data_IF_165454735543
#
_entry.id   IF_165454735543
#
_cell.length_a   1.000
_cell.length_b   1.000
_cell.length_c   1.000
_cell.angle_alpha   90.00
_cell.angle_beta   90.00
_cell.angle_gamma   90.00
#
_symmetry.space_group_name_H-M   'P 1'
#
loop_
_entity.id
_entity.type
_entity.pdbx_description
1 polymer ?
#
# COMPACT_ATOMS: atom_id res chain seq x y z
N UNK A 1 -14.59 -14.25 6.36
CA UNK A 1 -13.96 -15.65 5.57
C UNK A 1 -12.90 -15.27 5.14
N UNK A 2 -11.94 -15.81 4.66
CA UNK A 2 -10.71 -15.86 4.30
C UNK A 2 -10.21 -15.63 3.24
N UNK A 3 -9.98 -14.19 2.56
CA UNK A 3 -9.75 -13.94 0.96
C UNK A 3 -8.39 -14.42 0.65
N UNK A 4 -7.98 -15.05 -0.54
CA UNK A 4 -6.48 -14.72 -1.14
C UNK A 4 -6.80 -13.88 -2.21
N UNK A 5 -5.38 -12.87 -2.60
CA UNK A 5 -5.61 -12.42 -3.85
C UNK A 5 -4.25 -12.86 -4.37
N UNK A 6 -4.16 -12.63 -5.10
CA UNK A 6 -2.75 -13.12 -6.36
C UNK A 6 -2.83 -12.38 -7.28
N UNK A 7 -1.53 -11.95 -8.01
CA UNK A 7 -1.48 -11.18 -9.32
C UNK A 7 -0.54 -12.12 -10.41
N UNK A 8 -0.26 -11.55 -11.28
CA UNK A 8 0.82 -12.67 -12.46
C UNK A 8 1.55 -11.53 -13.21
N UNK A 9 2.21 -11.84 -14.04
CA UNK A 9 3.25 -11.19 -15.28
C UNK A 9 2.38 -11.08 -16.39
N UNK A 10 1.19 -10.63 -16.21
CA UNK A 10 0.39 -10.38 -17.32
C UNK A 10 -0.48 -9.47 -16.87
N UNK A 11 0.15 -9.49 -15.68
CA UNK A 11 -1.25 -8.00 -14.65
C UNK A 11 -2.43 -8.48 -14.52
N UNK A 12 -3.20 -9.72 -14.63
CA UNK A 12 -4.23 -10.07 -13.79
C UNK A 12 -3.74 -10.33 -12.34
N UNK A 13 -5.08 -10.29 -11.89
CA UNK A 13 -5.51 -10.40 -10.41
C UNK A 13 -6.55 -11.37 -10.51
N UNK A 14 -6.13 -12.71 -9.72
CA UNK A 14 -7.49 -13.25 -8.78
C UNK A 14 -7.92 -12.91 -7.67
N UNK A 15 -9.20 -13.71 -7.36
CA UNK A 15 -9.66 -13.67 -5.74
C UNK A 15 -10.18 -14.41 -5.61
N UNK A 16 -10.00 -15.39 -4.63
CA UNK A 16 -10.10 -16.73 -3.95
C UNK A 16 -10.85 -16.56 -2.37
N UNK A 17 -11.77 -17.43 -2.38
CA UNK A 17 -12.66 -17.62 -1.09
C UNK A 17 -11.41 -18.55 -0.80
N UNK A 18 -10.80 -18.99 0.40
CA UNK A 18 -9.91 -20.14 0.95
C UNK A 18 -10.80 -21.17 1.86
N UNK A 19 -12.21 -20.92 1.66
CA UNK A 19 -13.03 -22.36 2.45
C UNK A 19 -13.86 -22.83 0.71
N UNK A 20 -13.64 -22.50 -0.33
CA UNK A 20 -13.74 -22.90 -1.52
C UNK A 20 -12.73 -22.87 -2.85
N UNK A 21 -11.65 -22.75 -2.70
CA UNK A 21 -10.33 -22.15 -3.36
C UNK A 21 -10.09 -23.12 -4.76
N UNK A 22 -11.22 -23.84 -5.18
CA UNK A 22 -11.26 -24.69 -6.23
C UNK A 22 -11.28 -23.58 -7.62
N UNK A 23 -12.10 -22.40 -7.55
CA UNK A 23 -12.63 -21.77 -8.67
C UNK A 23 -12.64 -20.63 -7.70
N UNK A 24 -11.85 -19.54 -8.83
CA UNK A 24 -11.63 -18.24 -7.73
C UNK A 24 -12.87 -17.28 -8.20
N UNK A 25 -13.10 -16.70 -7.19
CA UNK A 25 -14.69 -15.40 -7.40
C UNK A 25 -14.34 -14.39 -8.31
N UNK A 26 -12.87 -14.73 -8.73
CA UNK A 26 -12.85 -13.15 -9.55
C UNK A 26 -11.32 -13.24 -10.09
N UNK A 27 -11.27 -13.21 -11.78
CA UNK A 27 -10.05 -12.82 -12.04
C UNK A 27 -10.09 -11.92 -12.96
N UNK A 28 -9.68 -10.69 -13.54
CA UNK A 28 -9.65 -9.90 -14.56
C UNK A 28 -8.23 -9.12 -14.59
N UNK A 29 -7.89 -8.66 -15.78
CA UNK A 29 -6.51 -7.59 -15.84
C UNK A 29 -6.98 -6.33 -14.78
N UNK A 30 -6.13 -5.88 -13.90
CA UNK A 30 -5.71 -5.24 -13.03
C UNK A 30 -5.03 -4.18 -13.96
N UNK A 31 -3.70 -4.68 -14.66
CA UNK A 31 -2.69 -3.65 -15.04
C UNK A 31 -1.90 -4.06 -16.29
N UNK A 32 -1.76 -3.42 -16.91
CA UNK A 32 -1.40 -4.02 -18.39
C UNK A 32 -0.08 -4.37 -18.70
N UNK A 33 0.77 -4.62 -17.50
CA UNK A 33 1.86 -5.37 -17.32
C UNK A 33 2.13 -5.95 -16.10
N UNK A 34 3.09 -6.81 -15.41
CA UNK A 34 3.09 -7.55 -14.11
C UNK A 34 2.63 -6.73 -13.18
N UNK A 35 1.86 -6.99 -11.83
CA UNK A 35 1.20 -6.68 -10.70
C UNK A 35 2.37 -7.20 -9.87
N UNK A 36 2.97 -6.03 -9.92
CA UNK A 36 4.44 -6.39 -8.73
C UNK A 36 4.11 -6.16 -7.12
N UNK A 37 2.77 -5.75 -6.48
CA UNK A 37 2.80 -5.62 -5.14
C UNK A 37 1.50 -5.51 -5.13
N UNK A 38 1.19 -5.78 -4.13
CA UNK A 38 -0.55 -5.77 -3.57
C UNK A 38 -0.48 -5.70 -2.27
N UNK A 39 -1.60 -5.01 -1.59
CA UNK A 39 -1.88 -4.93 -0.37
C UNK A 39 -3.42 -4.96 -0.09
N UNK A 40 -4.08 -5.55 1.41
CA UNK A 40 -5.26 -5.30 1.61
C UNK A 40 -5.74 -4.96 3.26
N UNK A 41 -6.81 -4.14 3.32
CA UNK A 41 -6.89 -3.67 4.78
C UNK A 41 -7.54 -4.59 5.37
N UNK A 42 -8.00 -5.78 5.27
CA UNK A 42 -8.31 -6.32 5.75
C UNK A 42 -10.28 -6.76 6.09
N UNK A 43 -10.88 -6.11 7.19
CA UNK A 43 -12.19 -5.93 7.78
C UNK A 43 -11.89 -4.83 8.55
N UNK A 44 -11.00 -3.59 8.28
CA UNK A 44 -10.60 -2.82 9.12
C UNK A 44 -11.59 -1.49 8.96
N UNK A 45 -11.68 -1.43 7.89
CA UNK A 45 -13.00 -0.64 7.72
C UNK A 45 -14.34 -0.91 7.46
N UNK A 46 -14.57 -2.21 7.42
CA UNK A 46 -15.76 -2.98 7.57
C UNK A 46 -16.30 -3.29 5.88
N UNK A 47 -15.46 -2.52 5.14
CA UNK A 47 -15.39 -2.66 3.45
C UNK A 47 -14.08 -3.37 3.38
N UNK A 48 -14.16 -4.80 2.78
CA UNK A 48 -13.12 -5.72 2.17
C UNK A 48 -12.37 -5.28 0.77
N UNK A 49 -11.58 -3.93 0.80
CA UNK A 49 -11.05 -3.30 0.04
C UNK A 49 -9.66 -3.65 -0.27
N UNK A 50 -8.67 -4.04 -1.30
CA UNK A 50 -7.43 -4.15 -1.58
C UNK A 50 -7.01 -3.44 -2.49
N UNK A 51 -5.40 -2.98 -2.66
CA UNK A 51 -4.33 -1.98 -3.85
C UNK A 51 -3.79 -3.07 -4.46
N UNK A 52 -3.64 -2.98 -5.63
CA UNK A 52 -2.44 -3.54 -6.42
C UNK A 52 -1.65 -2.42 -7.03
N UNK A 53 -0.16 -2.47 -6.99
CA UNK A 53 0.80 -1.30 -8.44
C UNK A 53 1.43 -2.67 -9.40
N UNK A 54 1.56 -1.98 -10.07
CA UNK A 54 2.24 -2.40 -11.48
C UNK A 54 3.43 -2.10 -11.74
N UNK A 55 4.05 -2.39 -12.95
CA UNK A 55 4.89 -2.55 -13.80
C UNK A 55 4.44 -0.73 -14.99
N UNK A 56 3.31 -0.68 -14.93
CA UNK A 56 2.21 0.50 -15.45
C UNK A 56 2.39 1.58 -14.95
N UNK A 57 2.94 1.61 -13.79
CA UNK A 57 3.32 3.07 -13.01
C UNK A 57 2.13 3.38 -12.28
N UNK A 58 1.33 2.50 -12.18
CA UNK A 58 -0.35 2.79 -11.16
C UNK A 58 -0.25 1.96 -10.56
N UNK A 59 -1.12 2.97 -9.61
CA UNK A 59 -1.92 2.00 -8.67
C UNK A 59 -3.51 1.98 -8.09
N UNK A 60 -3.74 0.99 -7.89
CA UNK A 60 -5.26 0.67 -8.29
C UNK A 60 -6.17 0.19 -6.89
N UNK A 61 -7.20 0.76 -6.09
CA UNK A 61 -8.07 0.43 -5.19
C UNK A 61 -9.42 -0.34 -5.76
N UNK A 62 -9.71 -1.46 -5.29
CA UNK A 62 -10.60 -2.42 -5.89
C UNK A 62 -11.78 -3.17 -4.21
N UNK A 63 -12.55 -3.09 -4.36
CA UNK A 63 -13.64 -3.72 -3.48
C UNK A 63 -13.95 -4.85 -3.66
N UNK A 64 -13.61 -5.87 -3.16
CA UNK A 64 -13.67 -7.29 -2.83
C UNK A 64 -15.20 -7.69 -3.14
N UNK A 65 -16.14 -6.92 -2.91
CA UNK A 65 -17.68 -7.16 -3.03
C UNK A 65 -18.03 -6.76 -4.58
N UNK A 66 -17.51 -6.37 -5.49
CA UNK A 66 -17.77 -5.56 -6.69
C UNK A 66 -17.26 -7.15 -7.66
N UNK A 67 -17.62 -7.07 -8.25
CA UNK A 67 -17.60 -8.54 -9.82
C UNK A 67 -16.74 -7.64 -10.70
N UNK A 68 -15.84 -7.83 -10.83
CA UNK A 68 -14.39 -7.08 -11.19
C UNK A 68 -14.47 -8.13 -12.89
N UNK A 69 -15.07 -8.86 -13.08
CA UNK A 69 -15.55 -9.44 -14.43
C UNK A 69 -15.00 -8.50 -15.73
N UNK A 70 -13.97 -8.85 -16.63
CA UNK A 70 -13.57 -8.26 -17.94
C UNK A 70 -14.59 -7.88 -18.61
N UNK A 71 -15.17 -6.67 -18.22
CA UNK A 71 -16.22 -6.07 -19.16
C UNK A 71 -15.37 -5.54 -20.81
N UNK A 72 -15.83 -5.02 -21.53
CA UNK A 72 -15.35 -4.94 -22.51
C UNK A 72 -14.88 -3.15 -23.10
N UNK A 73 -14.53 -2.73 -21.80
CA UNK A 73 -13.74 -1.44 -21.36
C UNK A 73 -12.84 -1.64 -20.49
N UNK A 74 -12.56 -3.25 -20.02
CA UNK A 74 -11.64 -3.50 -18.32
C UNK A 74 -12.56 -3.62 -17.22
N UNK A 75 -11.67 -3.78 -16.44
CA UNK A 75 -12.43 -3.91 -15.06
C UNK A 75 -12.01 -2.52 -14.24
N UNK A 76 -13.27 -1.63 -13.88
CA UNK A 76 -12.97 -0.38 -12.87
C UNK A 76 -12.72 -0.55 -11.56
N UNK A 77 -11.55 -0.11 -11.02
CA UNK A 77 -11.30 0.49 -9.70
C UNK A 77 -11.68 1.55 -9.60
N UNK A 78 -12.13 1.72 -7.93
CA UNK A 78 -12.75 2.20 -7.53
C UNK A 78 -11.97 3.42 -7.05
N UNK A 79 -10.63 3.62 -7.32
CA UNK A 79 -9.75 4.90 -7.68
C UNK A 79 -8.36 4.19 -7.91
N UNK A 80 -8.04 5.38 -8.79
CA UNK A 80 -6.45 4.87 -9.49
C UNK A 80 -5.26 6.53 -9.06
N UNK A 81 -4.17 6.08 -8.18
CA UNK A 81 -3.49 6.50 -8.19
C UNK A 81 -2.02 6.14 -9.49
N UNK A 82 -1.14 7.33 -10.17
CA UNK A 82 -0.20 7.36 -10.66
C UNK A 82 1.28 8.57 -10.38
N UNK A 83 2.08 8.17 -11.24
CA UNK A 83 3.00 9.35 -10.95
C UNK A 83 2.49 10.45 -12.37
N UNK A 84 2.61 11.81 -11.97
CA UNK A 84 2.11 12.81 -12.98
C UNK A 84 2.42 12.11 -14.53
N UNK A 85 1.52 13.06 -15.30
CA UNK A 85 1.53 12.57 -16.65
C UNK A 85 3.06 12.96 -17.23
N UNK A 86 3.51 11.72 -17.83
CA UNK A 86 5.34 12.05 -18.23
C UNK A 86 5.95 11.88 -17.75
N UNK A 87 5.90 10.93 -16.60
CA UNK A 87 6.80 10.09 -15.72
C UNK A 87 6.50 8.58 -15.90
N UNK A 88 5.90 7.88 -17.08
CA UNK A 88 4.93 6.94 -16.87
C UNK A 88 5.91 5.99 -16.56
N UNK A 89 7.44 6.17 -16.94
CA UNK A 89 8.46 4.96 -17.29
C UNK A 89 8.89 4.44 -15.44
N UNK A 90 8.20 5.13 -14.56
CA UNK A 90 8.69 4.33 -13.04
C UNK A 90 7.57 3.19 -12.82
N UNK A 91 7.95 2.14 -11.87
CA UNK A 91 7.28 1.35 -11.50
C UNK A 91 6.90 1.17 -10.15
N UNK A 92 5.68 0.82 -9.80
CA UNK A 92 5.23 0.77 -8.47
C UNK A 92 5.86 -0.62 -7.90
N UNK A 93 6.46 -0.68 -6.92
CA UNK A 93 7.35 -2.02 -6.54
C UNK A 93 6.60 -2.41 -4.80
N UNK A 94 6.04 -1.22 -3.89
CA UNK A 94 5.43 -1.73 -3.06
C UNK A 94 4.29 -0.53 -2.39
N UNK A 95 3.18 -1.44 -2.13
CA UNK A 95 1.86 -0.75 -1.53
C UNK A 95 1.68 -1.16 -0.24
N UNK A 96 1.35 -0.19 0.29
CA UNK A 96 0.44 -0.02 2.26
C UNK A 96 -1.05 0.57 2.06
N UNK A 97 -1.94 -0.14 2.48
CA UNK A 97 -3.53 -0.23 3.13
C UNK A 97 -3.58 0.04 3.96
N UNK A 98 -3.93 1.20 4.57
CA UNK A 98 -4.42 1.22 6.28
C UNK A 98 -4.78 3.07 6.25
N UNK A 99 -4.47 2.75 7.64
CA UNK A 99 -4.84 4.42 7.95
C UNK A 99 -5.57 4.82 9.46
N UNK A 100 -5.65 5.76 9.86
CA UNK A 100 -6.45 6.55 11.40
C UNK A 100 -7.51 6.27 11.08
N UNK A 101 -8.33 5.93 10.36
CA UNK A 101 -9.75 6.20 10.14
C UNK A 101 -10.43 4.53 10.49
N UNK A 102 -9.16 3.39 10.45
CA UNK A 102 -10.10 2.51 10.66
C UNK A 102 -10.23 2.15 12.39
N UNK A 103 -10.06 2.76 13.58
CA UNK A 103 -10.56 2.79 14.36
C UNK A 103 -11.73 4.02 14.80
N UNK A 104 -12.86 3.77 14.36
CA UNK A 104 -14.48 4.03 14.11
C UNK A 104 -14.62 4.77 15.18
N UNK A 105 -14.01 4.08 16.69
CA UNK A 105 -14.68 4.90 18.06
C UNK A 105 -13.06 5.63 19.07
N UNK A 106 -12.61 5.71 17.99
CA UNK A 106 -11.32 6.81 18.63
C UNK A 106 -11.33 7.93 17.77
N UNK A 107 -11.73 8.31 16.82
CA UNK A 107 -11.06 9.31 15.55
C UNK A 107 -12.88 10.46 16.15
N UNK A 108 -13.51 10.22 16.36
CA UNK A 108 -14.94 10.60 16.50
C UNK A 108 -15.57 11.47 15.10
N UNK A 109 -14.78 10.67 13.84
CA UNK A 109 -14.89 11.87 12.54
C UNK A 109 -15.94 10.73 11.65
N UNK A 110 -15.98 9.82 12.10
CA UNK A 110 -17.70 9.16 11.27
C UNK A 110 -17.45 9.22 9.70
N UNK A 111 -16.27 9.17 9.53
CA UNK A 111 -15.50 8.81 8.22
C UNK A 111 -14.78 7.72 7.44
N UNK A 112 -15.10 7.40 7.10
CA UNK A 112 -13.84 5.57 6.48
C UNK A 112 -13.14 6.57 5.94
N UNK A 113 -11.83 6.66 6.67
CA UNK A 113 -10.65 7.04 5.68
C UNK A 113 -9.57 6.16 5.57
N UNK A 114 -8.85 5.75 4.36
CA UNK A 114 -8.15 4.67 3.77
C UNK A 114 -7.12 5.49 3.42
N UNK A 115 -6.10 5.50 3.85
CA UNK A 115 -4.41 5.98 3.95
C UNK A 115 -3.80 4.45 2.30
N UNK A 116 -3.57 4.86 1.32
CA UNK A 116 -2.61 4.30 0.64
C UNK A 116 -1.62 4.74 0.14
N UNK A 117 -0.42 4.41 0.30
CA UNK A 117 1.05 4.29 0.49
C UNK A 117 1.54 3.43 -0.89
N UNK A 118 2.63 4.00 -1.93
CA UNK A 118 2.88 3.72 -2.91
C UNK A 118 4.28 3.67 -2.76
N UNK A 119 5.41 2.94 -3.27
CA UNK A 119 6.92 3.60 -3.50
C UNK A 119 7.08 2.77 -5.04
N UNK A 120 8.03 4.01 -5.17
CA UNK A 120 8.25 3.37 -6.70
C UNK A 120 9.72 3.56 -6.93
N UNK A 121 10.17 2.55 -7.94
CA UNK A 121 11.85 2.68 -8.43
C UNK A 121 12.79 3.51 -8.67
N UNK A 122 12.15 5.00 -8.49
CA UNK A 122 13.06 6.14 -8.42
C UNK A 122 13.05 6.64 -6.92
N UNK A 123 12.91 5.75 -6.62
CA UNK A 123 12.19 6.99 -4.19
C UNK A 123 11.45 7.56 -4.22
N UNK A 124 10.40 7.64 -5.10
CA UNK A 124 9.03 8.98 -5.28
C UNK A 124 8.50 7.71 -4.22
N UNK A 125 7.46 8.25 -2.97
CA UNK A 125 6.91 8.18 -2.47
C UNK A 125 5.55 8.80 -2.51
N UNK A 126 4.46 7.95 -3.12
CA UNK A 126 3.23 8.35 -3.34
C UNK A 126 1.78 8.07 -2.45
N UNK A 127 1.00 9.29 -1.98
CA UNK A 127 0.16 8.93 -1.08
C UNK A 127 -1.13 9.13 -1.59
N UNK A 128 -2.14 8.43 -1.18
CA UNK A 128 -3.54 8.45 -1.14
C UNK A 128 -4.34 8.65 -0.23
N UNK A 129 -5.41 9.57 -0.06
CA UNK A 129 -6.10 9.88 1.02
C UNK A 129 -7.28 9.59 0.61
N UNK A 130 -7.92 8.79 0.79
CA UNK A 130 -9.49 8.43 0.23
C UNK A 130 -10.61 8.50 1.34
N UNK A 131 -11.16 9.23 1.43
CA UNK A 131 -12.42 9.62 2.44
C UNK A 131 -13.93 9.34 1.56
N UNK A 132 -14.64 8.24 2.69
CA UNK A 132 -15.51 8.14 2.25
C UNK A 132 -16.55 8.64 2.85
N UNK A 133 -17.12 10.03 2.01
CA UNK A 133 -17.97 11.05 3.52
C UNK A 133 -19.58 10.34 3.02
N UNK A 134 -20.03 10.90 4.10
CA UNK A 134 -21.49 10.18 4.11
C UNK A 134 -22.19 10.48 2.98
N UNK A 135 -23.01 9.86 2.19
CA UNK A 135 -23.59 9.40 1.01
C UNK A 135 -22.21 9.00 -0.45
N UNK A 136 -22.77 8.02 -1.26
CA UNK A 136 -21.75 7.47 -2.07
C UNK A 136 -20.52 8.41 -2.92
N UNK A 137 -20.16 9.08 -2.14
CA UNK A 137 -18.87 10.15 -2.94
C UNK A 137 -17.53 9.81 -2.55
N UNK A 138 -16.27 9.39 -3.22
CA UNK A 138 -15.15 9.42 -2.99
C UNK A 138 -14.56 10.28 -3.11
N UNK A 139 -13.56 10.77 -1.90
CA UNK A 139 -12.77 11.94 -2.09
C UNK A 139 -11.32 11.44 -2.16
N UNK A 140 -10.49 11.63 -3.57
CA UNK A 140 -8.84 11.52 -2.90
C UNK A 140 -8.04 12.64 -3.56
N UNK A 141 -7.28 12.74 -2.71
CA UNK A 141 -5.83 13.41 -2.21
C UNK A 141 -4.48 12.70 -2.38
N UNK A 142 -3.82 13.03 -3.45
CA UNK A 142 -2.42 12.81 -4.15
C UNK A 142 -1.42 13.25 -3.78
N UNK A 143 -0.57 12.92 -2.73
CA UNK A 143 0.90 13.95 -2.21
C UNK A 143 2.23 13.00 -2.85
N UNK A 144 3.21 13.47 -2.96
CA UNK A 144 4.13 13.20 -3.61
C UNK A 144 5.31 13.58 -2.11
N UNK A 145 6.28 12.86 -1.72
CA UNK A 145 6.75 12.85 -1.01
C UNK A 145 8.34 12.20 -1.62
N UNK A 146 9.78 12.60 -1.45
CA UNK A 146 10.70 11.64 -2.07
C UNK A 146 11.56 11.37 -0.61
N UNK A 147 11.58 10.11 -0.48
CA UNK A 147 12.46 9.43 0.38
C UNK A 147 13.72 9.66 0.59
N UNK A 148 14.56 10.53 -0.22
CA UNK A 148 15.45 11.28 0.00
C UNK A 148 16.49 10.47 -1.14
N UNK A 149 16.04 9.37 -1.16
CA UNK A 149 17.24 8.32 -2.00
C UNK A 149 16.63 8.53 -3.40
N UNK A 150 17.77 8.64 -4.32
CA UNK A 150 17.13 8.04 -5.78
C UNK A 150 16.67 6.49 -5.98
N UNK A 151 16.20 5.42 -5.20
CA UNK A 151 16.23 3.94 -4.89
C UNK A 151 15.07 3.22 -5.09
N UNK A 152 15.66 1.92 -5.60
CA UNK A 152 13.93 1.01 -5.22
C UNK A 152 13.72 1.05 -3.67
N UNK A 153 12.21 1.58 -3.90
CA UNK A 153 11.19 1.36 -2.76
C UNK A 153 10.76 0.03 -3.00
N UNK A 154 11.58 -0.77 -1.57
CA UNK A 154 11.03 -2.77 -1.61
C UNK A 154 9.98 -2.50 -0.58
N UNK A 155 9.34 -2.16 0.30
CA UNK A 155 7.82 -2.51 0.88
C UNK A 155 7.78 -1.53 2.11
N UNK A 156 6.94 -1.23 1.52
CA UNK A 156 5.60 -0.12 2.58
C UNK A 156 4.87 -0.95 3.95
N UNK A 157 5.04 -0.79 5.00
CA UNK A 157 3.63 -1.21 5.89
C UNK A 157 3.29 0.07 7.00
N UNK A 158 2.18 0.09 7.41
CA UNK A 158 1.95 0.61 8.28
C UNK A 158 2.59 0.33 9.88
N UNK A 159 2.46 1.09 10.59
CA UNK A 159 2.88 0.91 11.91
C UNK A 159 1.44 0.70 13.12
N UNK A 160 1.61 -0.95 13.54
CA UNK A 160 0.02 -1.56 13.70
C UNK A 160 -0.52 -0.20 15.18
N UNK A 161 0.84 -0.29 15.82
CA UNK A 161 0.21 0.68 17.36
C UNK A 161 0.04 2.10 16.72
N UNK A 162 0.65 2.98 15.53
CA UNK A 162 0.16 3.97 15.37
C UNK A 162 -0.17 3.82 13.55
N UNK A 163 -1.19 3.80 13.21
CA UNK A 163 -1.83 3.46 11.94
C UNK A 163 -1.77 4.86 10.67
N UNK A 164 -1.37 6.22 11.52
CA UNK A 164 -1.21 7.16 10.50
C UNK A 164 0.45 7.18 10.44
N UNK A 165 1.53 6.05 10.96
CA UNK A 165 2.63 6.30 10.82
C UNK A 165 3.05 4.77 9.67
N UNK A 166 3.67 5.61 8.58
CA UNK A 166 3.80 4.25 7.72
C UNK A 166 5.48 4.35 7.83
N UNK A 167 6.04 3.26 7.51
CA UNK A 167 7.00 3.00 7.26
C UNK A 167 7.52 2.26 5.56
N UNK A 168 8.59 2.90 5.12
CA UNK A 168 9.00 2.27 3.78
C UNK A 168 10.36 2.11 3.67
N UNK A 169 10.71 0.86 3.16
CA UNK A 169 12.34 0.36 2.24
C UNK A 169 12.72 0.75 1.59
N UNK A 170 14.60 1.32 1.62
CA UNK A 170 14.85 1.22 -0.07
C UNK A 170 15.50 0.85 0.00
N UNK A 171 16.57 0.91 -1.36
CA UNK A 171 17.32 0.03 -1.96
C UNK A 171 18.90 0.18 -1.45
N UNK A 172 18.92 1.38 -0.53
CA UNK A 172 20.00 1.76 0.49
C UNK A 172 19.76 0.74 1.30
N UNK A 173 18.91 -0.10 1.94
CA UNK A 173 18.79 -0.38 3.53
C UNK A 173 18.13 0.46 4.80
N UNK A 174 18.12 1.34 3.78
CA UNK A 174 17.03 2.53 4.66
C UNK A 174 16.08 2.19 5.43
N UNK A 175 14.94 2.58 6.12
CA UNK A 175 13.73 2.38 6.80
C UNK A 175 13.56 3.93 7.51
N UNK A 176 12.62 4.44 5.85
CA UNK A 176 12.07 5.45 6.03
C UNK A 176 11.06 5.97 7.14
N UNK A 177 10.74 6.65 7.72
CA UNK A 177 9.13 6.91 8.19
C UNK A 177 8.50 8.13 8.05
N UNK A 178 7.32 8.06 7.93
CA UNK A 178 6.06 9.09 7.56
C UNK A 178 5.33 9.44 8.56
N UNK A 179 5.04 10.32 8.75
CA UNK A 179 3.67 10.66 9.26
C UNK A 179 2.29 11.22 8.75
N UNK A 180 1.24 10.68 8.34
CA UNK A 180 0.29 11.20 8.11
C UNK A 180 -0.04 12.48 8.51
N UNK A 181 -0.21 13.38 7.99
CA UNK A 181 -0.68 14.88 8.38
C UNK A 181 -2.03 15.37 7.88
N UNK A 182 -2.41 16.73 7.99
CA UNK A 182 -3.31 17.29 7.58
C UNK A 182 -3.80 17.16 6.46
N UNK A 183 -4.52 18.01 5.71
CA UNK A 183 -4.92 18.44 4.30
C UNK A 183 -4.39 19.37 3.72
N UNK A 184 -3.00 19.87 4.59
CA UNK A 184 -2.53 20.85 4.02
C UNK A 184 -0.88 19.99 3.89
N UNK A 185 -0.91 19.37 4.20
CA UNK A 185 0.64 18.32 4.23
C UNK A 185 0.71 16.94 3.79
N UNK A 186 -0.26 16.40 4.13
CA UNK A 186 -0.86 15.06 3.87
C UNK A 186 0.11 14.16 4.41
N UNK A 187 1.54 14.48 4.28
CA UNK A 187 2.55 13.68 4.92
C UNK A 187 3.32 14.32 5.17
N UNK A 188 4.29 13.82 6.31
CA UNK A 188 5.09 14.42 7.20
C UNK A 188 6.53 13.40 7.10
N UNK A 189 7.64 13.55 6.73
CA UNK A 189 8.96 13.15 7.53
C UNK A 189 9.31 12.54 8.61
N UNK A 190 9.46 11.95 9.13
CA UNK A 190 9.51 11.91 10.82
C UNK A 190 11.09 11.54 10.89
N UNK A 191 11.72 10.22 9.63
CA UNK A 191 13.37 10.59 9.83
C UNK A 191 13.65 9.07 8.84
N UNK A 192 14.96 8.73 8.98
CA UNK A 192 14.90 7.81 7.62
C UNK A 192 16.13 6.88 8.92
N UNK A 193 16.40 5.41 8.76
CA UNK A 193 17.21 4.71 10.07
C UNK A 193 18.17 3.80 9.33
N UNK A 194 18.75 3.49 9.10
CA UNK A 194 19.90 3.02 7.98
C UNK A 194 20.20 1.32 8.88
N UNK A 195 19.23 0.48 8.24
CA UNK A 195 18.41 -0.69 8.81
C UNK A 195 20.11 -2.61 8.46
N UNK A 196 20.28 -1.93 7.21
CA UNK A 196 20.80 -2.94 6.12
C UNK A 196 22.08 -2.24 5.58
N UNK A 197 23.09 -3.14 5.32
CA UNK A 197 23.97 -2.60 4.19
C UNK A 197 23.15 -2.37 3.09
N UNK A 198 22.88 -3.18 2.55
CA UNK A 198 22.15 -3.35 1.38
C UNK A 198 20.47 -3.59 1.27
N UNK A 199 19.70 -3.41 -0.01
CA UNK A 199 17.83 -3.18 -0.22
C UNK A 199 17.45 -4.01 0.97
N UNK A 200 16.92 -3.35 2.13
CA UNK A 200 15.82 -4.04 2.82
C UNK A 200 14.40 -4.91 1.78
N UNK A 201 14.72 -6.23 1.99
CA UNK A 201 13.84 -6.29 1.04
C UNK A 201 11.92 -6.66 1.45
N UNK A 202 12.18 -6.95 2.62
CA UNK A 202 10.57 -7.56 3.31
C UNK A 202 10.91 -6.61 4.72
N UNK A 203 9.64 -6.36 5.17
CA UNK A 203 9.77 -5.35 6.52
C UNK A 203 8.28 -5.90 7.00
N UNK A 204 8.24 -6.23 8.21
CA UNK A 204 7.02 -6.11 9.06
C UNK A 204 7.12 -5.92 10.64
N UNK A 205 6.22 -4.99 11.06
CA UNK A 205 6.22 -4.91 12.16
C UNK A 205 5.54 -5.58 13.33
N UNK A 206 6.21 -5.62 14.40
CA UNK A 206 5.51 -6.57 15.88
C UNK A 206 3.99 -5.56 15.88
N UNK A 207 3.02 -6.50 16.08
CA UNK A 207 1.38 -5.76 16.55
C UNK A 207 1.53 -5.30 17.90
N UNK A 208 2.08 -6.31 18.84
CA UNK A 208 2.16 -5.77 20.10
C UNK A 208 3.35 -5.08 20.62
N UNK A 209 4.61 -4.78 20.15
CA UNK A 209 5.71 -4.22 20.60
C UNK A 209 5.85 -3.12 19.81
N UNK A 210 5.53 -2.01 19.78
CA UNK A 210 5.79 -0.63 19.23
C UNK A 210 7.11 -0.11 19.03
N UNK A 211 7.15 -0.52 17.80
CA UNK A 211 8.27 0.11 16.86
C UNK A 211 9.47 -1.47 16.39
N UNK A 212 9.28 -2.39 17.39
CA UNK A 212 10.11 -3.46 16.85
C UNK A 212 9.50 -4.02 15.17
N UNK A 213 10.29 -4.58 14.89
CA UNK A 213 10.29 -5.01 13.22
C UNK A 213 11.36 -6.28 13.09
N UNK A 214 10.41 -6.94 12.06
CA UNK A 214 11.52 -7.99 11.29
C UNK A 214 12.20 -7.34 9.75
N UNK A 215 13.00 -7.74 9.26
CA UNK A 215 13.06 -7.91 8.02
C UNK A 215 13.94 -8.57 7.56
N UNK A 216 13.99 -8.60 6.16
CA UNK A 216 14.95 -9.52 5.33
C UNK A 216 16.00 -8.37 3.96
N UNK A 217 16.85 -8.65 4.22
CA UNK A 217 17.66 -7.68 2.88
C UNK A 217 18.49 -8.91 2.06
N UNK A 218 19.49 -8.47 1.19
CA UNK A 218 20.19 -8.65 0.12
C UNK A 218 21.61 -9.06 0.53
N UNK A 219 21.62 -8.50 1.81
CA UNK A 219 22.98 -9.25 2.08
C UNK A 219 23.15 -10.14 2.72
N UNK A 220 21.90 -11.15 3.02
CA UNK A 220 21.82 -12.42 3.31
C UNK A 220 21.23 -12.54 4.59
N UNK A 221 21.17 -11.41 5.48
CA UNK A 221 20.69 -11.53 6.90
C UNK A 221 18.86 -11.06 6.79
N UNK A 222 18.44 -11.77 8.21
CA UNK A 222 16.98 -11.51 9.05
C UNK A 222 17.52 -10.50 9.90
N UNK A 223 17.02 -9.72 10.11
CA UNK A 223 17.16 -8.26 11.47
C UNK A 223 15.69 -8.87 12.04
N UNK A 224 15.85 -8.41 13.12
CA UNK A 224 15.25 -8.05 13.88
C UNK A 224 15.76 -6.43 14.89
N UNK A 225 15.16 -5.81 14.87
CA UNK A 225 15.32 -3.83 15.14
C UNK A 225 13.92 -3.87 15.63
N UNK A 226 14.38 -2.35 16.41
CA UNK A 226 13.55 -1.40 16.72
C UNK A 226 14.24 -0.16 16.42
N UNK A 227 12.55 0.44 15.83
CA UNK A 227 12.50 1.95 15.67
C UNK A 227 11.96 2.82 16.47
N UNK A 228 12.58 4.00 16.75
CA UNK A 228 11.54 4.81 18.67
C UNK A 228 10.52 5.74 18.06
N UNK A 229 9.77 5.38 17.97
CA UNK A 229 8.74 6.76 16.61
C UNK A 229 7.75 7.55 18.06
#
# INVERSE_FOLDING_TARGET
MPHLLAGDFEGHVGLWDLTRAEVPLSYFKAHEDVVNCMDGAGSLSGRPEFVTGGVDGTVKLWDTRLNHKETSGGSSPISNMSLKKGREDYKVWCVALGGPGSDTEATGSGVDDLLVVAGYDNGDVRVMDIRFPQGNGVTQEVVEVQSGDDSTLWQACHIPQRPGVVAVSDGGGQIHLFQHGDDKTLMKPLGSHKAASEAMISLDFNEDLEGLYVGCDLDSTLRVGMVHL
#
